data_IF_564622088221
#
_entry.id   IF_564622088221
#
_cell.length_a   1.000
_cell.length_b   1.000
_cell.length_c   1.000
_cell.angle_alpha   90.00
_cell.angle_beta   90.00
_cell.angle_gamma   90.00
#
_symmetry.space_group_name_H-M   'P 1'
#
loop_
_entity.id
_entity.type
_entity.pdbx_description
1 polymer ?
#
# COMPACT_ATOMS: atom_id res chain seq x y z
N UNK A 1 5.22 0.72 10.89
CA UNK A 1 4.74 0.32 10.51
C UNK A 1 4.61 -0.33 9.88
N UNK A 2 4.45 -1.03 10.27
CA UNK A 2 4.35 -1.88 10.04
C UNK A 2 3.93 -2.31 9.08
N UNK A 3 4.25 -2.65 8.63
CA UNK A 3 4.40 -3.23 6.94
C UNK A 3 4.53 -4.77 6.70
N UNK A 4 4.51 -5.60 8.00
CA UNK A 4 4.23 -6.68 7.75
C UNK A 4 2.69 -7.29 8.26
N UNK A 5 1.62 -6.30 8.15
CA UNK A 5 0.06 -6.99 8.40
C UNK A 5 -0.16 -8.36 7.58
N UNK A 6 0.20 -9.54 8.33
CA UNK A 6 -0.42 -10.65 7.98
C UNK A 6 -2.15 -11.08 7.86
N UNK A 7 -2.87 -12.20 7.04
CA UNK A 7 -3.81 -12.31 7.02
C UNK A 7 -4.69 -12.54 8.69
N UNK A 8 -3.64 -13.60 9.29
CA UNK A 8 -3.96 -13.56 10.82
C UNK A 8 -4.00 -12.51 11.84
N UNK A 9 -3.70 -11.01 11.34
CA UNK A 9 -3.38 -9.92 12.32
C UNK A 9 -5.10 -9.29 11.95
N UNK A 10 -5.03 -9.28 10.82
CA UNK A 10 -6.68 -8.78 10.11
C UNK A 10 -7.95 -9.67 10.90
N UNK A 11 -7.57 -10.99 10.62
CA UNK A 11 -8.42 -11.84 11.25
C UNK A 11 -8.78 -11.78 12.91
N UNK A 12 -7.75 -11.47 13.97
CA UNK A 12 -7.70 -10.99 14.88
C UNK A 12 -8.04 -9.54 15.51
N UNK A 13 -7.81 -8.93 14.57
CA UNK A 13 -8.64 -7.29 14.95
C UNK A 13 -10.07 -7.14 14.67
N UNK A 14 -10.31 -8.50 14.01
CA UNK A 14 -11.87 -8.50 13.61
C UNK A 14 -12.75 -9.48 14.47
N UNK A 15 -12.11 -10.09 15.44
CA UNK A 15 -12.54 -11.28 16.29
C UNK A 15 -13.08 -12.63 15.19
N UNK A 16 -12.80 -12.79 13.82
CA UNK A 16 -12.70 -13.67 13.05
C UNK A 16 -12.00 -14.76 12.56
N UNK A 17 -11.77 -15.88 11.95
CA UNK A 17 -11.04 -16.27 11.53
C UNK A 17 -10.10 -16.20 10.27
N UNK A 18 -9.13 -16.00 10.55
CA UNK A 18 -8.38 -16.13 8.79
C UNK A 18 -9.57 -16.13 7.51
N UNK A 19 -9.37 -17.37 7.69
CA UNK A 19 -10.93 -18.00 6.26
C UNK A 19 -11.69 -17.49 6.15
N UNK A 20 -12.93 -16.27 7.16
CA UNK A 20 -14.06 -15.89 7.04
C UNK A 20 -13.44 -14.43 6.71
N UNK A 21 -12.02 -13.70 7.20
CA UNK A 21 -11.79 -12.68 6.61
C UNK A 21 -11.36 -12.61 5.17
N UNK A 22 -11.18 -13.62 4.06
CA UNK A 22 -10.48 -13.83 3.42
C UNK A 22 -12.04 -14.19 2.53
N UNK A 23 -12.71 -14.67 3.05
CA UNK A 23 -14.01 -15.05 2.23
C UNK A 23 -14.86 -13.92 1.85
N UNK A 24 -14.71 -13.22 2.85
CA UNK A 24 -15.60 -11.85 3.33
C UNK A 24 -15.04 -10.61 1.99
N UNK A 25 -14.04 -10.99 1.79
CA UNK A 25 -13.23 -9.89 1.14
C UNK A 25 -13.29 -10.03 -0.35
N UNK A 26 -13.22 -11.84 -0.70
CA UNK A 26 -13.17 -12.61 -1.86
C UNK A 26 -14.78 -12.30 -2.10
N UNK A 27 -15.68 -12.20 -1.47
CA UNK A 27 -17.24 -11.77 -1.70
C UNK A 27 -17.62 -10.46 -2.17
N UNK A 28 -17.58 -9.63 -1.32
CA UNK A 28 -18.11 -8.41 -0.59
C UNK A 28 -16.52 -7.07 -1.74
N UNK A 29 -15.84 -6.98 -1.50
CA UNK A 29 -14.55 -6.34 -2.33
C UNK A 29 -13.61 -7.04 -3.27
N UNK A 30 -14.27 -8.34 -4.07
CA UNK A 30 -13.66 -8.86 -4.91
C UNK A 30 -12.14 -8.48 -5.05
N UNK A 31 -11.72 -8.89 -3.69
CA UNK A 31 -10.14 -8.86 -3.64
C UNK A 31 -9.56 -9.47 -2.97
N UNK A 32 -8.55 -9.76 -2.19
CA UNK A 32 -7.77 -10.43 -1.13
C UNK A 32 -7.40 -9.72 0.06
N UNK A 33 -7.80 -10.12 1.19
CA UNK A 33 -7.25 -9.03 2.19
C UNK A 33 -5.75 -8.31 2.18
N UNK A 34 -4.94 -9.25 1.55
CA UNK A 34 -3.66 -8.66 1.24
C UNK A 34 -3.12 -7.73 0.36
N UNK A 35 -3.90 -8.30 -1.07
CA UNK A 35 -4.29 -6.86 -2.13
C UNK A 35 -4.59 -5.77 -1.65
N UNK A 36 -6.06 -6.01 -0.82
CA UNK A 36 -6.22 -4.54 -0.46
C UNK A 36 -5.12 -3.02 0.74
N UNK A 37 -5.05 -4.90 1.43
CA UNK A 37 -3.44 -4.03 2.38
C UNK A 37 -2.59 -3.46 1.60
N UNK A 38 -2.36 -4.10 0.72
CA UNK A 38 -1.00 -3.61 -0.74
C UNK A 38 -1.52 -2.07 -0.78
N UNK A 39 -3.45 -2.04 -1.53
CA UNK A 39 -3.55 -1.21 -2.43
C UNK A 39 -3.50 0.28 -1.07
N UNK A 40 -4.34 -0.23 -0.17
CA UNK A 40 -4.29 0.71 1.04
C UNK A 40 -2.42 1.62 1.28
N UNK A 41 -1.46 0.98 1.09
CA UNK A 41 -0.24 0.91 1.82
C UNK A 41 0.04 2.00 0.46
N UNK A 42 -0.29 1.94 -0.47
CA UNK A 42 0.10 2.68 -1.76
C UNK A 42 -0.36 3.62 -2.22
N UNK A 43 -2.06 3.84 -1.76
CA UNK A 43 -2.43 4.83 -1.74
C UNK A 43 -2.02 6.02 -0.79
N UNK A 44 -1.64 5.74 0.59
CA UNK A 44 -0.85 6.36 1.44
C UNK A 44 0.26 6.93 1.03
N UNK A 45 1.16 6.12 0.55
CA UNK A 45 2.66 6.45 -0.20
C UNK A 45 2.14 7.62 -1.34
N UNK A 46 0.96 7.29 -1.84
CA UNK A 46 0.70 8.38 -3.12
C UNK A 46 0.06 9.86 -2.53
N UNK A 47 -0.29 9.50 -1.41
CA UNK A 47 -0.82 10.96 -0.50
C UNK A 47 0.21 11.42 0.20
N UNK A 48 1.38 11.30 0.41
CA UNK A 48 2.66 11.41 0.80
C UNK A 48 3.73 12.22 -0.01
N UNK A 49 3.55 11.40 -1.14
CA UNK A 49 4.16 11.69 -2.62
C UNK A 49 3.58 13.35 -2.96
N UNK A 50 2.35 13.29 -2.86
CA UNK A 50 1.45 14.63 -3.34
C UNK A 50 1.86 15.33 -2.18
N UNK A 51 1.97 15.53 -0.98
CA UNK A 51 2.00 16.44 0.27
C UNK A 51 3.44 16.70 -0.15
N UNK A 52 4.74 16.17 -0.57
CA UNK A 52 6.02 16.58 -1.01
C UNK A 52 6.66 17.06 0.04
N UNK A 53 6.72 16.94 1.39
CA UNK A 53 6.82 17.39 2.50
C UNK A 53 8.61 17.46 2.98
N UNK A 54 8.99 18.40 2.91
CA UNK A 54 10.74 18.62 3.31
C UNK A 54 11.55 17.74 2.95
N UNK A 55 11.90 17.56 1.66
CA UNK A 55 13.21 17.10 1.03
C UNK A 55 13.20 14.88 0.97
N UNK A 56 12.00 14.60 1.48
CA UNK A 56 11.54 13.32 1.45
C UNK A 56 12.18 12.51 0.04
N UNK A 57 12.42 11.25 0.37
CA UNK A 57 13.00 10.92 -1.11
C UNK A 57 11.58 9.70 -1.57
N UNK A 58 11.40 9.16 -2.82
CA UNK A 58 10.63 8.26 -3.07
C UNK A 58 11.07 6.93 -2.13
N UNK A 59 12.30 6.42 -1.98
CA UNK A 59 12.90 5.50 -1.46
C UNK A 59 12.06 5.89 -0.04
N UNK A 60 12.40 6.31 0.69
CA UNK A 60 11.66 6.75 2.02
C UNK A 60 10.00 6.70 2.20
N UNK A 61 9.63 7.19 1.22
CA UNK A 61 8.43 7.14 1.71
C UNK A 61 7.62 5.60 1.33
N UNK A 62 8.62 5.05 -0.36
CA UNK A 62 8.06 3.61 -0.13
C UNK A 62 8.71 2.89 1.15
N UNK A 63 9.75 3.04 1.68
CA UNK A 63 10.00 1.71 2.35
C UNK A 63 9.16 2.21 3.94
N UNK A 64 8.78 3.32 3.81
CA UNK A 64 7.81 3.67 5.40
C UNK A 64 6.44 2.94 5.24
N UNK A 65 6.03 2.97 3.87
CA UNK A 65 4.58 2.44 3.75
C UNK A 65 4.98 0.65 3.08
N UNK A 66 6.10 0.40 3.57
CA UNK A 66 6.04 -1.41 3.64
C UNK A 66 6.51 -1.67 2.34
N UNK A 67 7.23 -1.10 1.22
CA UNK A 67 7.97 -1.44 0.13
C UNK A 67 8.94 -1.16 0.31
N UNK A 68 10.06 -2.65 0.40
CA UNK A 68 11.03 -2.88 0.42
C UNK A 68 12.19 -3.15 -0.79
N UNK A 69 11.12 -2.47 -2.21
CA UNK A 69 11.78 -2.61 -3.50
C UNK A 69 11.67 -1.27 -3.65
N UNK A 70 12.44 -0.44 -3.85
CA UNK A 70 11.75 0.38 -4.79
C UNK A 70 11.76 1.01 -6.44
N UNK A 71 12.52 -0.25 -7.07
CA UNK A 71 12.00 0.07 -8.45
C UNK A 71 10.81 -1.35 -8.66
N UNK A 72 9.92 -1.96 -7.31
CA UNK A 72 8.86 -2.59 -7.99
C UNK A 72 7.84 -1.59 -7.92
N UNK A 73 8.03 -0.98 -6.11
CA UNK A 73 6.89 -0.21 -5.84
C UNK A 73 6.70 1.19 -7.26
N UNK A 74 7.73 1.37 -7.98
CA UNK A 74 7.91 2.42 -8.63
C UNK A 74 6.62 1.74 -9.92
N UNK A 75 6.96 0.15 -10.49
CA UNK A 75 6.11 -0.40 -11.44
C UNK A 75 4.94 0.03 -11.37
N UNK A 76 4.50 -0.57 -9.67
CA UNK A 76 2.80 -0.76 -9.38
C UNK A 76 2.51 0.88 -9.11
N UNK A 77 3.16 1.45 -8.93
CA UNK A 77 2.86 2.65 -8.82
C UNK A 77 2.23 3.47 -9.85
N UNK A 78 3.13 3.13 -11.11
CA UNK A 78 3.08 3.43 -12.31
C UNK A 78 1.65 2.90 -13.15
N UNK A 79 1.10 1.60 -12.40
CA UNK A 79 0.68 1.21 -12.95
C UNK A 79 -0.87 1.74 -12.13
N UNK A 80 -0.52 2.12 -11.25
CA UNK A 80 -2.20 2.53 -10.82
C UNK A 80 -2.44 3.73 -10.82
N UNK A 81 -1.58 5.07 -10.88
CA UNK A 81 -1.47 6.09 -10.88
C UNK A 81 -0.94 6.79 -12.36
N UNK A 82 -0.97 5.68 -13.13
CA UNK A 82 -0.33 6.18 -14.86
C UNK A 82 0.68 7.63 -14.76
N UNK A 83 1.52 7.50 -13.51
CA UNK A 83 2.93 8.41 -13.61
C UNK A 83 3.89 7.26 -12.76
N UNK A 84 4.95 7.92 -12.63
CA UNK A 84 6.27 7.37 -11.48
C UNK A 84 6.22 8.14 -10.26
N UNK A 85 6.01 7.60 -9.22
CA UNK A 85 6.46 8.50 -8.03
C UNK A 85 7.66 9.49 -7.92
N UNK A 86 8.05 9.30 -9.00
CA UNK A 86 9.33 10.82 -9.05
C UNK A 86 8.37 11.75 -9.65
N UNK A 87 7.99 11.56 -10.77
CA UNK A 87 7.16 12.74 -11.49
C UNK A 87 5.73 12.94 -10.26
N UNK A 88 5.18 12.55 -9.74
CA UNK A 88 4.32 12.78 -8.26
C UNK A 88 5.12 13.88 -7.48
N UNK A 89 6.55 13.37 -7.08
CA UNK A 89 7.21 14.51 -6.01
C UNK A 89 7.67 15.60 -6.77
N UNK A 90 7.81 15.46 -7.57
CA UNK A 90 8.15 16.88 -8.21
C UNK A 90 7.11 17.64 -8.72
N UNK A 91 6.55 16.98 -9.34
CA UNK A 91 5.56 18.48 -9.75
C UNK A 91 4.25 18.98 -8.40
N UNK A 92 4.70 18.27 -7.23
CA UNK A 92 4.14 18.73 -5.73
C UNK A 92 4.70 20.21 -5.05
#
# INVERSE_FOLDING_TARGET
>A
MHNDIALADIAEAVHVTPRAVQYMFRRHLATTPLQHLRRMRLNHAHQELLAAINGQTVTEIAARWGFAHTGRFAVLYRQTYGQSPHVTLSSA
#
